data_IF_146154214994
#
_entry.id   IF_146154214994
#
_cell.length_a   1.000
_cell.length_b   1.000
_cell.length_c   1.000
_cell.angle_alpha   90.00
_cell.angle_beta   90.00
_cell.angle_gamma   90.00
#
_symmetry.space_group_name_H-M   'P 1'
#
loop_
_entity.id
_entity.type
_entity.pdbx_description
1 polymer ?
#
# COMPACT_ATOMS: atom_id res chain seq x y z
N UNK A 1 30.57 35.36 22.65
CA UNK A 1 29.28 35.73 22.42
C UNK A 1 28.24 35.25 22.78
N UNK A 2 27.80 35.47 23.65
CA UNK A 2 26.36 34.29 24.66
C UNK A 2 25.26 34.90 23.96
N UNK A 3 24.87 33.68 22.96
CA UNK A 3 23.15 33.73 22.20
C UNK A 3 22.16 34.15 23.16
N UNK A 4 21.50 34.95 23.47
CA UNK A 4 20.26 34.90 24.14
C UNK A 4 19.41 33.83 24.33
N UNK A 5 18.40 33.51 25.08
CA UNK A 5 17.25 32.14 25.08
C UNK A 5 16.75 32.25 24.27
N UNK A 6 15.93 33.13 23.19
CA UNK A 6 15.18 34.02 22.18
C UNK A 6 16.43 33.43 20.52
N UNK A 7 17.32 33.14 20.55
CA UNK A 7 18.51 33.57 19.41
C UNK A 7 18.50 32.20 19.01
N UNK A 8 18.83 31.24 20.41
CA UNK A 8 18.84 29.88 20.57
C UNK A 8 17.42 28.81 19.83
N UNK A 9 16.32 29.45 20.81
CA UNK A 9 15.42 28.73 20.02
C UNK A 9 15.35 28.89 18.35
N UNK A 10 15.44 30.82 17.69
CA UNK A 10 15.13 30.67 16.66
C UNK A 10 16.00 30.07 15.79
N UNK A 11 17.16 29.45 15.92
CA UNK A 11 18.66 28.87 15.66
C UNK A 11 18.00 27.65 15.46
N UNK A 12 17.27 27.09 16.70
CA UNK A 12 16.76 24.98 16.70
C UNK A 12 15.75 25.27 15.82
N UNK A 13 14.71 26.64 15.65
CA UNK A 13 13.31 26.44 14.81
C UNK A 13 13.75 26.63 12.80
N UNK A 14 15.17 26.90 12.76
CA UNK A 14 15.87 27.68 11.50
C UNK A 14 16.45 26.04 10.93
N UNK A 15 16.79 25.43 11.62
CA UNK A 15 17.79 23.86 11.52
C UNK A 15 16.41 22.90 11.49
N UNK A 16 15.28 23.01 12.69
CA UNK A 16 14.58 21.66 11.72
C UNK A 16 13.63 22.00 10.60
N UNK A 17 13.27 23.79 10.27
CA UNK A 17 12.76 23.74 8.87
C UNK A 17 13.87 23.73 7.71
N UNK A 18 14.77 23.81 8.13
CA UNK A 18 15.96 23.33 7.03
C UNK A 18 16.44 21.55 6.79
N UNK A 19 15.90 20.81 8.05
CA UNK A 19 15.88 19.67 8.43
C UNK A 19 15.03 18.94 7.19
N UNK A 20 13.50 19.83 7.21
CA UNK A 20 12.59 19.34 6.48
C UNK A 20 12.62 19.65 5.63
N UNK A 21 12.80 20.73 5.06
CA UNK A 21 12.70 21.28 3.67
C UNK A 21 13.87 20.55 2.95
N UNK A 22 15.29 19.98 2.86
CA UNK A 22 16.23 18.89 2.79
C UNK A 22 15.15 17.89 2.37
N UNK A 23 14.99 17.33 3.68
CA UNK A 23 14.21 15.96 3.10
C UNK A 23 13.49 15.61 2.37
N UNK A 24 12.32 16.66 2.36
CA UNK A 24 11.60 16.95 0.93
C UNK A 24 11.91 17.25 -0.08
N UNK A 25 13.27 17.52 -0.07
CA UNK A 25 13.51 17.94 -1.27
C UNK A 25 14.33 16.65 -1.95
N UNK A 26 15.13 15.55 -1.27
CA UNK A 26 15.86 14.30 -1.68
C UNK A 26 15.11 13.33 -2.30
N UNK A 27 13.77 13.23 -2.00
CA UNK A 27 13.49 12.24 -3.27
C UNK A 27 12.15 12.83 -4.12
N UNK A 28 12.94 14.04 -4.56
CA UNK A 28 12.21 14.94 -5.54
C UNK A 28 13.63 15.13 -6.91
N UNK A 29 15.05 14.87 -6.01
CA UNK A 29 16.17 14.88 -7.11
C UNK A 29 16.62 13.69 -7.15
N UNK A 30 16.30 12.57 -6.16
CA UNK A 30 17.17 11.55 -6.41
C UNK A 30 16.12 10.32 -7.29
N UNK A 31 15.82 10.32 -8.95
CA UNK A 31 14.94 8.94 -9.08
C UNK A 31 16.02 8.13 -8.36
N UNK A 32 15.19 6.83 -8.08
CA UNK A 32 16.01 5.53 -7.54
C UNK A 32 16.19 5.12 -8.93
N UNK A 33 17.56 4.57 -9.26
CA UNK A 33 17.97 4.15 -11.02
C UNK A 33 17.74 2.69 -10.36
N UNK A 34 17.09 1.42 -11.30
CA UNK A 34 16.89 0.12 -10.89
C UNK A 34 18.46 -0.41 -11.14
N UNK A 35 18.64 -1.25 -10.79
CA UNK A 35 20.02 -2.27 -10.72
C UNK A 35 19.61 -2.45 -12.01
N UNK A 36 20.96 -3.00 -12.50
CA UNK A 36 20.82 -3.59 -14.08
C UNK A 36 20.52 -5.08 -14.10
N UNK A 37 20.67 -5.87 -12.84
CA UNK A 37 19.97 -6.95 -12.74
C UNK A 37 18.00 -7.06 -12.13
N UNK A 38 17.97 -5.63 -12.01
CA UNK A 38 16.41 -5.32 -11.99
C UNK A 38 16.01 -5.21 -13.16
N UNK A 39 16.60 -4.62 -14.28
CA UNK A 39 16.05 -4.24 -15.52
C UNK A 39 16.06 -5.07 -16.38
N UNK A 40 17.07 -6.67 -16.21
CA UNK A 40 17.27 -7.60 -16.87
C UNK A 40 16.32 -8.46 -16.66
N UNK A 41 15.68 -8.19 -15.57
CA UNK A 41 14.15 -9.48 -14.71
C UNK A 41 13.14 -8.69 -15.12
N UNK A 42 12.65 -6.87 -14.82
CA UNK A 42 11.44 -6.26 -15.07
C UNK A 42 11.42 -6.33 -16.59
N UNK A 43 11.27 -7.29 -17.83
CA UNK A 43 11.41 -6.85 -19.23
C UNK A 43 9.99 -6.74 -19.42
N UNK A 44 9.79 -5.13 -20.44
CA UNK A 44 8.72 -4.78 -20.74
C UNK A 44 7.74 -5.89 -21.14
N UNK A 45 8.24 -6.48 -21.82
CA UNK A 45 7.14 -7.44 -22.77
C UNK A 45 6.88 -8.58 -21.59
N UNK A 46 7.40 -8.89 -20.34
CA UNK A 46 6.62 -10.20 -19.37
C UNK A 46 5.65 -9.10 -19.25
N UNK A 47 5.18 -8.21 -19.17
CA UNK A 47 3.59 -7.79 -18.71
C UNK A 47 2.89 -7.52 -19.78
N UNK A 48 3.30 -7.84 -21.26
CA UNK A 48 2.47 -8.27 -21.96
C UNK A 48 1.67 -9.40 -22.24
N UNK A 49 0.65 -9.55 -21.95
CA UNK A 49 -0.05 -11.04 -22.58
C UNK A 49 0.08 -12.06 -23.72
N UNK A 50 0.03 -12.85 -24.31
CA UNK A 50 -0.08 -13.83 -25.34
C UNK A 50 -0.51 -12.65 -26.29
N UNK A 51 0.03 -12.33 -27.62
CA UNK A 51 -0.38 -11.92 -28.99
C UNK A 51 -1.95 -11.78 -29.39
N UNK A 52 -2.06 -13.43 -29.20
CA UNK A 52 -3.44 -13.72 -29.41
C UNK A 52 -4.41 -13.55 -28.00
N UNK A 53 -4.17 -13.09 -26.81
CA UNK A 53 -5.13 -13.11 -25.58
C UNK A 53 -5.99 -11.40 -25.97
N UNK A 54 -7.29 -12.08 -26.01
CA UNK A 54 -8.15 -11.20 -26.06
C UNK A 54 -8.24 -9.60 -25.13
N UNK A 55 -7.88 -8.85 -24.51
CA UNK A 55 -8.20 -8.24 -23.39
C UNK A 55 -9.30 -7.71 -23.19
N UNK A 56 -9.77 -7.99 -21.75
CA UNK A 56 -11.01 -7.61 -20.86
C UNK A 56 -11.44 -6.65 -20.33
N UNK A 57 -12.07 -5.76 -20.70
CA UNK A 57 -12.31 -4.23 -19.79
C UNK A 57 -13.53 -4.87 -19.58
N UNK A 58 -14.17 -4.21 -18.35
CA UNK A 58 -15.36 -4.08 -17.50
C UNK A 58 -15.59 -2.49 -16.87
N UNK A 59 -16.43 -1.89 -17.04
CA UNK A 59 -17.22 -0.53 -16.67
C UNK A 59 -17.78 -1.06 -15.26
N UNK A 60 -17.52 -0.87 -13.90
CA UNK A 60 -18.26 -0.90 -12.74
C UNK A 60 -18.91 0.22 -12.58
N UNK A 61 -20.20 0.67 -12.96
CA UNK A 61 -20.77 1.94 -12.81
C UNK A 61 -21.00 2.22 -11.01
N UNK A 62 -21.17 1.35 -10.18
CA UNK A 62 -21.39 1.98 -9.10
C UNK A 62 -20.71 1.38 -7.97
N UNK A 63 -20.77 2.26 -6.94
CA UNK A 63 -19.73 0.91 -5.56
C UNK A 63 -20.30 -0.15 -5.01
N UNK A 64 -21.25 -0.14 -5.03
CA UNK A 64 -22.06 -1.79 -4.96
C UNK A 64 -21.65 -3.06 -5.85
N UNK A 65 -21.42 -2.90 -7.56
CA UNK A 65 -20.99 -3.53 -8.07
C UNK A 65 -19.43 -3.97 -8.53
N UNK A 66 -18.72 -2.53 -8.34
CA UNK A 66 -17.36 -2.95 -7.84
C UNK A 66 -17.17 -3.60 -6.75
N UNK A 67 -17.93 -3.60 -5.49
CA UNK A 67 -17.60 -4.25 -4.31
C UNK A 67 -17.78 -5.88 -4.48
N UNK A 68 -18.60 -6.43 -5.61
CA UNK A 68 -19.37 -7.64 -5.43
C UNK A 68 -18.41 -8.08 -6.24
N UNK A 69 -18.01 -7.18 -7.19
CA UNK A 69 -16.91 -7.72 -8.49
C UNK A 69 -15.77 -8.33 -7.55
N UNK A 70 -15.47 -7.18 -6.48
CA UNK A 70 -13.56 -7.55 -5.74
C UNK A 70 -14.12 -8.63 -4.94
N UNK A 71 -15.43 -9.05 -4.21
CA UNK A 71 -15.50 -10.00 -3.50
C UNK A 71 -15.65 -11.40 -4.64
N UNK A 72 -15.90 -11.35 -5.79
CA UNK A 72 -15.99 -12.85 -6.79
C UNK A 72 -14.55 -12.83 -7.24
N UNK A 73 -14.08 -12.08 -7.34
CA UNK A 73 -12.48 -12.23 -7.47
C UNK A 73 -11.65 -12.71 -6.79
N UNK A 74 -11.82 -12.05 -5.34
CA UNK A 74 -11.25 -13.03 -4.40
C UNK A 74 -11.55 -14.29 -4.06
N UNK A 75 -12.56 -14.44 -3.95
CA UNK A 75 -13.20 -15.68 -4.01
C UNK A 75 -12.92 -16.84 -5.27
N UNK A 76 -12.16 -16.78 -6.25
CA UNK A 76 -11.51 -17.16 -7.36
C UNK A 76 -10.17 -17.05 -7.15
N UNK A 77 -9.62 -16.73 -6.37
CA UNK A 77 -7.82 -16.67 -6.51
C UNK A 77 -8.11 -18.88 -5.90
N UNK A 78 -6.68 -19.13 -6.71
CA UNK A 78 -6.49 -20.30 -6.03
C UNK A 78 -5.30 -20.48 -6.08
N UNK A 79 -4.43 -19.72 -6.36
CA UNK A 79 -2.86 -19.18 -5.53
C UNK A 79 -2.16 -17.98 -4.71
N UNK A 80 -2.61 -16.74 -5.38
CA UNK A 80 -2.20 -15.59 -4.65
C UNK A 80 -2.91 -14.86 -5.36
N UNK A 81 -3.06 -13.91 -3.56
CA UNK A 81 -3.78 -12.57 -3.42
C UNK A 81 -3.30 -11.73 -3.32
N UNK A 82 -2.97 -10.38 -3.84
CA UNK A 82 -1.66 -9.12 -3.35
C UNK A 82 -3.16 -7.58 -3.41
N UNK A 83 -3.30 -7.44 -2.53
CA UNK A 83 -4.48 -6.54 -1.75
C UNK A 83 -3.45 -5.37 -1.67
N UNK A 84 -3.37 -3.98 -2.33
CA UNK A 84 -3.31 -2.64 -1.99
C UNK A 84 -3.85 -1.65 -1.75
N UNK A 85 -3.69 -1.01 -0.88
CA UNK A 85 -4.88 -0.25 -0.77
C UNK A 85 -3.85 1.46 0.21
N UNK A 86 -4.37 2.12 -0.21
CA UNK A 86 -3.97 3.64 0.85
C UNK A 86 -4.24 3.51 2.06
N UNK A 87 -5.80 3.32 2.03
CA UNK A 87 -6.37 3.28 3.32
C UNK A 87 -7.63 1.91 3.80
N UNK A 88 -7.16 1.40 5.36
CA UNK A 88 -7.99 0.65 5.73
C UNK A 88 -8.71 0.67 7.02
N UNK A 89 -10.00 0.99 7.15
CA UNK A 89 -10.37 1.78 7.68
C UNK A 89 -11.49 0.21 8.67
N UNK A 90 -11.28 0.02 10.39
CA UNK A 90 -12.70 -0.81 10.64
C UNK A 90 -14.03 -0.39 10.52
N UNK A 91 -14.51 -0.96 9.07
CA UNK A 91 -16.05 -0.71 8.86
C UNK A 91 -16.13 -2.31 8.07
N UNK A 92 -17.70 -2.04 8.61
CA UNK A 92 -18.14 -3.22 7.68
C UNK A 92 -17.99 -3.51 6.71
N UNK A 93 -17.68 -3.11 5.51
CA UNK A 93 -17.24 -3.42 4.42
C UNK A 93 -16.11 -4.56 4.61
N UNK A 94 -14.53 -3.74 5.66
CA UNK A 94 -13.46 -3.68 5.51
C UNK A 94 -13.49 -5.78 6.18
N UNK A 95 -14.19 -5.55 7.37
CA UNK A 95 -14.29 -6.83 8.02
C UNK A 95 -14.74 -8.14 6.99
N UNK A 96 -15.80 -7.79 6.00
CA UNK A 96 -16.26 -8.30 5.19
C UNK A 96 -14.95 -8.88 4.06
N UNK A 97 -14.12 -7.78 3.88
CA UNK A 97 -12.94 -8.23 3.05
C UNK A 97 -11.74 -8.93 3.77
N UNK A 98 -11.80 -8.94 5.22
CA UNK A 98 -10.93 -9.52 5.72
C UNK A 98 -11.41 -10.66 6.00
N UNK A 99 -12.68 -11.35 6.05
CA UNK A 99 -13.03 -12.70 6.36
C UNK A 99 -12.52 -12.78 4.82
N UNK A 100 -13.02 -12.83 3.74
CA UNK A 100 -12.93 -13.64 2.75
C UNK A 100 -11.70 -13.68 3.00
N UNK A 101 -10.53 -12.69 2.90
CA UNK A 101 -9.03 -12.88 2.67
C UNK A 101 -8.73 -14.44 3.45
N UNK A 102 -9.32 -14.22 5.18
CA UNK A 102 -8.87 -14.65 5.97
C UNK A 102 -9.12 -16.28 5.56
N UNK A 103 -10.75 -16.92 4.91
CA UNK A 103 -10.95 -17.99 4.60
C UNK A 103 -10.08 -18.47 3.13
N UNK A 104 -9.10 -17.57 2.58
CA UNK A 104 -8.41 -17.89 1.04
C UNK A 104 -7.53 -18.34 1.81
N UNK A 105 -7.15 -17.72 2.98
CA UNK A 105 -5.70 -17.92 3.56
C UNK A 105 -5.72 -19.51 4.50
N UNK A 106 -6.73 -19.54 4.76
CA UNK A 106 -7.00 -21.08 5.48
C UNK A 106 -7.31 -22.25 4.23
N UNK A 107 -8.10 -21.78 2.94
CA UNK A 107 -7.74 -22.58 2.25
C UNK A 107 -6.12 -22.76 0.93
N UNK A 108 -4.98 -22.51 1.92
CA UNK A 108 -3.88 -22.41 1.05
C UNK A 108 -3.35 -21.75 0.35
N UNK A 109 -3.93 -20.34 0.14
CA UNK A 109 -4.04 -19.60 -0.98
C UNK A 109 -2.96 -18.00 -0.32
N UNK A 110 -1.71 -17.82 -1.03
CA UNK A 110 -0.90 -16.64 -0.68
C UNK A 110 -1.70 -15.69 -0.57
N UNK A 111 -1.38 -15.23 0.90
CA UNK A 111 -2.27 -13.40 0.65
C UNK A 111 -1.47 -12.42 1.39
N UNK A 112 -1.05 -11.55 0.25
CA UNK A 112 -0.46 -10.59 0.75
C UNK A 112 -1.43 -9.21 0.71
N UNK A 113 -1.05 -8.45 1.81
CA UNK A 113 -2.00 -6.88 1.97
C UNK A 113 -0.98 -5.91 2.07
N UNK A 114 -1.01 -4.93 1.50
CA UNK A 114 0.15 -3.66 1.35
C UNK A 114 -1.26 -2.38 1.54
N UNK A 115 -0.47 -1.72 2.80
CA UNK A 115 -1.17 -0.66 3.11
C UNK A 115 -0.17 0.07 3.64
N UNK A 116 -0.81 1.63 2.73
CA UNK A 116 0.55 3.03 3.46
C UNK A 116 1.17 2.75 4.91
N UNK A 117 1.94 3.15 4.84
CA UNK A 117 2.33 2.98 6.15
C UNK A 117 2.26 4.19 7.28
N UNK A 118 1.84 5.42 6.77
CA UNK A 118 1.07 6.55 7.95
C UNK A 118 -0.31 6.10 7.75
N UNK A 119 -1.42 5.59 7.47
CA UNK A 119 -2.65 4.92 7.86
C UNK A 119 -2.26 3.60 8.73
N UNK A 120 -1.45 2.66 8.18
CA UNK A 120 -1.13 1.69 8.88
C UNK A 120 -1.04 1.85 9.94
N UNK A 121 0.17 2.72 10.81
CA UNK A 121 0.29 3.24 11.52
C UNK A 121 -1.20 3.90 12.55
N UNK A 122 -1.95 4.73 12.04
CA UNK A 122 -2.81 5.51 12.48
C UNK A 122 -4.27 4.65 13.04
N UNK A 123 -4.52 3.72 12.16
CA UNK A 123 -5.68 2.90 11.94
C UNK A 123 -6.00 1.57 11.85
N UNK A 124 -4.71 0.55 11.77
CA UNK A 124 -4.53 -0.51 11.78
C UNK A 124 -3.63 -0.92 12.92
N UNK A 125 -2.57 -0.19 13.44
CA UNK A 125 -2.54 -0.77 14.70
C UNK A 125 -3.01 -0.84 15.88
N UNK A 126 -4.02 0.11 15.99
CA UNK A 126 -4.87 0.10 17.09
C UNK A 126 -6.07 -0.52 17.15
N UNK A 127 -6.17 -1.51 15.71
CA UNK A 127 -7.61 -1.82 15.75
C UNK A 127 -7.47 -3.52 16.07
N UNK A 128 -8.37 -3.78 17.12
CA UNK A 128 -8.38 -5.74 17.28
C UNK A 128 -8.23 -6.75 16.23
N UNK A 129 -8.89 -5.97 15.12
CA UNK A 129 -9.43 -7.17 13.71
C UNK A 129 -7.82 -7.15 13.25
N UNK A 130 -7.25 -6.26 12.82
CA UNK A 130 -6.14 -6.31 12.19
C UNK A 130 -4.55 -6.76 12.58
N UNK A 131 -5.30 -6.58 14.20
CA UNK A 131 -4.03 -7.61 14.63
C UNK A 131 -4.34 -8.97 14.73
N UNK A 132 -5.59 -9.44 14.65
CA UNK A 132 -5.92 -10.45 14.70
C UNK A 132 -5.14 -11.19 13.38
N UNK A 133 -5.38 -10.74 12.24
CA UNK A 133 -5.14 -10.94 10.89
C UNK A 133 -3.64 -11.43 10.37
N UNK A 134 -2.72 -9.92 11.58
CA UNK A 134 -1.40 -10.02 11.55
C UNK A 134 -0.84 -11.15 11.97
N UNK A 135 -1.68 -12.04 13.16
CA UNK A 135 -0.72 -13.33 13.26
C UNK A 135 -1.60 -14.63 13.12
N UNK A 136 -2.20 -14.48 11.66
CA UNK A 136 -2.60 -15.79 11.59
C UNK A 136 -1.41 -16.31 10.50
#
# INVERSE_FOLDING_TARGET
>A
MVFTKLQKAGTLVLLALLYLLVGLSVPLLHTPTLTEQTKEQIGVEQFYGDADSVDRAMLLESNQSAWTERIRLLNQADEQIILTTFDMRDCNSTRDLLAVLLQKANEGVEVKILVDGLNGWYHLEQSPIFRAVATH
#
